data_IF_196600548414
#
_entry.id   IF_196600548414
#
_cell.length_a   1.000
_cell.length_b   1.000
_cell.length_c   1.000
_cell.angle_alpha   90.00
_cell.angle_beta   90.00
_cell.angle_gamma   90.00
#
_symmetry.space_group_name_H-M   'P 1'
#
loop_
_entity.id
_entity.type
_entity.pdbx_description
1 polymer ?
#
# COMPACT_ATOMS: atom_id res chain seq x y z
N UNK A 1 -5.36 56.18 -18.26
CA UNK A 1 -4.32 54.41 -18.38
C UNK A 1 -5.58 53.77 -17.21
N UNK A 2 -6.18 53.03 -17.20
CA UNK A 2 -6.72 52.42 -16.07
C UNK A 2 -5.63 51.14 -15.98
N UNK A 3 -5.69 50.94 -14.28
CA UNK A 3 -4.44 50.33 -13.72
C UNK A 3 -4.70 49.08 -13.47
N UNK A 4 -4.59 47.90 -14.02
CA UNK A 4 -5.44 46.56 -13.33
C UNK A 4 -4.46 46.21 -12.31
N UNK A 5 -4.90 45.84 -11.19
CA UNK A 5 -4.92 45.03 -10.07
C UNK A 5 -4.72 43.32 -10.16
N UNK A 6 -3.24 42.85 -10.16
CA UNK A 6 -3.77 41.44 -9.88
C UNK A 6 -3.28 40.27 -8.79
N UNK A 7 -3.86 41.55 -7.70
CA UNK A 7 -4.12 40.84 -6.45
C UNK A 7 -4.97 39.79 -5.98
N UNK A 8 -6.04 39.96 -6.90
CA UNK A 8 -7.31 38.92 -6.96
C UNK A 8 -6.58 37.76 -7.33
N UNK A 9 -6.60 38.00 -8.67
CA UNK A 9 -5.89 36.26 -9.13
C UNK A 9 -4.92 35.86 -8.12
N UNK A 10 -3.56 36.57 -7.79
CA UNK A 10 -2.41 36.05 -6.74
C UNK A 10 -3.10 35.41 -5.59
N UNK A 11 -4.32 36.22 -4.94
CA UNK A 11 -4.65 35.62 -3.45
C UNK A 11 -5.72 34.02 -4.25
N UNK A 12 -6.51 33.67 -5.23
CA UNK A 12 -7.02 32.78 -5.33
C UNK A 12 -6.00 31.76 -5.54
N UNK A 13 -4.78 31.89 -6.26
CA UNK A 13 -3.68 31.19 -6.23
C UNK A 13 -3.20 30.43 -5.14
N UNK A 14 -2.60 31.42 -4.03
CA UNK A 14 -2.69 30.88 -3.02
C UNK A 14 -3.40 30.47 -2.12
N UNK A 15 -4.25 30.66 -1.98
CA UNK A 15 -5.50 30.23 -1.35
C UNK A 15 -5.89 28.64 -2.01
N UNK A 16 -5.94 28.05 -3.19
CA UNK A 16 -5.67 27.01 -3.76
C UNK A 16 -4.46 26.11 -2.69
N UNK A 17 -3.27 26.52 -2.58
CA UNK A 17 -1.84 25.94 -2.12
C UNK A 17 -2.25 25.78 -0.89
N UNK A 18 -2.55 26.90 0.19
CA UNK A 18 -2.74 27.20 1.72
C UNK A 18 -4.19 25.96 1.64
N UNK A 19 -4.98 25.86 0.81
CA UNK A 19 -6.46 24.88 1.09
C UNK A 19 -5.73 23.72 1.50
N UNK A 20 -5.02 22.81 0.88
CA UNK A 20 -4.23 21.69 0.30
C UNK A 20 -3.19 21.51 1.72
N UNK A 21 -2.65 22.60 2.44
CA UNK A 21 -1.64 22.88 3.41
C UNK A 21 -2.06 22.81 4.64
N UNK A 22 -4.12 22.82 4.77
CA UNK A 22 -4.56 22.51 5.84
C UNK A 22 -3.96 21.54 6.94
N UNK A 23 -3.91 21.87 7.97
CA UNK A 23 -3.49 20.70 9.19
C UNK A 23 -1.64 20.68 9.69
N UNK A 24 -0.82 21.46 8.88
CA UNK A 24 0.40 21.23 8.57
C UNK A 24 0.74 22.57 9.62
N UNK A 25 2.01 22.14 10.36
CA UNK A 25 2.48 22.66 11.54
C UNK A 25 2.77 23.67 10.98
N UNK A 26 2.86 24.95 11.84
CA UNK A 26 3.93 25.94 11.75
C UNK A 26 3.93 27.11 10.85
N UNK A 27 4.51 27.48 10.15
CA UNK A 27 4.47 28.08 8.77
C UNK A 27 3.65 27.61 7.64
N UNK A 28 4.12 26.62 7.81
CA UNK A 28 4.09 25.09 6.72
C UNK A 28 1.90 25.27 6.32
N UNK A 29 1.54 25.58 7.50
CA UNK A 29 -0.26 25.82 6.65
C UNK A 29 -0.38 27.28 6.64
N UNK A 30 0.40 28.32 7.09
CA UNK A 30 0.04 30.03 6.66
C UNK A 30 0.79 30.36 5.83
N UNK A 31 1.92 29.76 5.73
CA UNK A 31 2.85 31.27 4.30
C UNK A 31 3.14 30.28 3.19
N UNK A 32 2.04 30.78 2.29
CA UNK A 32 2.28 30.27 0.76
C UNK A 32 3.64 30.09 0.17
N UNK A 33 4.85 30.47 0.66
CA UNK A 33 6.32 30.25 -0.05
C UNK A 33 6.75 28.87 0.72
N UNK A 34 6.39 29.00 2.09
CA UNK A 34 6.66 27.37 2.80
C UNK A 34 5.62 26.47 2.22
N UNK A 35 4.24 26.80 2.60
CA UNK A 35 3.26 25.99 1.92
C UNK A 35 3.42 25.24 0.82
N UNK A 36 3.71 26.41 -0.55
CA UNK A 36 3.96 25.47 -1.93
C UNK A 36 4.83 24.85 -1.86
N UNK A 37 5.66 24.54 -1.05
CA UNK A 37 6.92 23.66 -1.08
C UNK A 37 6.63 22.30 -0.71
N UNK A 38 6.00 22.59 0.66
CA UNK A 38 5.49 21.45 1.48
C UNK A 38 4.35 20.58 0.81
N UNK A 39 3.40 21.59 -0.30
CA UNK A 39 2.27 20.54 -0.89
C UNK A 39 2.60 20.28 -1.92
N UNK A 40 4.01 20.67 -2.90
CA UNK A 40 4.90 19.95 -4.23
C UNK A 40 5.25 18.35 -3.40
N UNK A 41 5.76 18.84 -2.14
CA UNK A 41 6.92 17.66 -1.82
C UNK A 41 5.42 16.31 -1.23
N UNK A 42 4.67 16.85 -0.88
CA UNK A 42 3.63 15.72 -0.48
C UNK A 42 2.70 15.22 -1.61
N UNK A 43 2.54 16.03 -2.70
CA UNK A 43 1.76 15.33 -3.72
C UNK A 43 2.82 14.53 -4.70
N UNK A 44 4.48 14.91 -4.52
CA UNK A 44 5.35 13.75 -5.22
C UNK A 44 5.01 12.32 -4.43
N UNK A 45 5.52 12.94 -3.16
CA UNK A 45 5.32 11.40 -1.78
C UNK A 45 4.14 10.73 -2.26
N UNK A 46 2.98 11.54 -2.36
CA UNK A 46 1.86 10.65 -2.28
C UNK A 46 1.80 9.76 -3.75
N UNK A 47 2.03 10.69 -5.02
CA UNK A 47 2.13 9.18 -5.78
C UNK A 47 3.00 8.37 -5.93
N UNK A 48 4.05 8.36 -5.15
CA UNK A 48 5.57 7.21 -4.67
C UNK A 48 4.62 6.62 -3.95
N UNK A 49 3.69 6.87 -2.66
CA UNK A 49 3.46 6.03 -2.07
C UNK A 49 2.02 4.98 -2.63
N UNK A 50 1.57 5.49 -3.45
CA UNK A 50 0.36 4.42 -3.92
C UNK A 50 1.70 3.57 -4.72
N UNK A 51 2.50 3.80 -5.38
CA UNK A 51 2.93 2.61 -6.08
C UNK A 51 3.60 1.54 -5.37
N UNK A 52 4.06 1.75 -3.88
CA UNK A 52 4.79 1.34 -3.02
C UNK A 52 3.71 0.58 -1.93
N UNK A 53 2.65 1.12 -1.71
CA UNK A 53 1.46 0.70 -1.18
C UNK A 53 0.92 -0.95 -1.40
N UNK A 54 0.91 -1.21 -2.92
CA UNK A 54 0.91 -2.43 -3.57
C UNK A 54 2.01 -3.31 -3.38
N UNK A 55 3.01 -3.10 -3.29
CA UNK A 55 4.73 -4.06 -2.78
C UNK A 55 4.18 -4.28 -1.65
N UNK A 56 4.57 -3.38 -0.64
CA UNK A 56 4.41 -3.50 0.71
C UNK A 56 3.13 -4.00 1.18
N UNK A 57 1.91 -4.08 0.77
CA UNK A 57 0.82 -5.21 1.44
C UNK A 57 1.05 -6.67 0.47
N UNK A 58 1.61 -6.46 -0.86
CA UNK A 58 2.31 -8.26 -1.18
C UNK A 58 3.54 -9.02 -0.35
N UNK A 59 4.20 -7.87 0.06
CA UNK A 59 5.13 -8.04 1.61
C UNK A 59 4.50 -8.87 2.44
N UNK A 60 3.45 -7.90 3.31
CA UNK A 60 3.08 -8.54 4.07
C UNK A 60 2.47 -9.90 3.98
N UNK A 61 1.24 -9.93 2.59
CA UNK A 61 0.96 -11.19 2.73
C UNK A 61 1.56 -12.45 2.15
N UNK A 62 2.96 -12.15 2.01
CA UNK A 62 3.83 -13.31 1.85
C UNK A 62 4.67 -13.88 3.13
N UNK A 63 4.73 -12.73 3.91
CA UNK A 63 5.26 -13.01 5.19
C UNK A 63 4.63 -13.73 6.33
N UNK A 64 3.06 -13.17 5.85
CA UNK A 64 1.46 -13.97 6.66
C UNK A 64 1.91 -15.64 6.28
N UNK A 65 1.67 -15.64 4.79
CA UNK A 65 1.46 -17.31 4.35
C UNK A 65 2.81 -18.01 4.63
N UNK A 66 4.07 -17.68 4.44
CA UNK A 66 5.16 -17.81 4.84
C UNK A 66 5.16 -18.15 6.53
N UNK A 67 4.94 -17.66 7.41
CA UNK A 67 4.76 -18.11 8.42
C UNK A 67 3.88 -19.28 8.77
N UNK A 68 2.16 -18.97 8.53
CA UNK A 68 1.70 -20.01 8.04
C UNK A 68 2.29 -21.80 7.95
N UNK A 69 2.56 -21.32 6.49
CA UNK A 69 3.30 -22.41 5.82
C UNK A 69 4.01 -23.19 6.55
N UNK A 70 5.16 -22.67 7.11
CA UNK A 70 6.45 -22.88 8.28
C UNK A 70 5.47 -24.01 9.46
N UNK A 71 4.35 -22.89 9.96
CA UNK A 71 3.68 -23.80 11.00
C UNK A 71 3.41 -25.65 10.72
N UNK A 72 2.81 -25.59 9.17
CA UNK A 72 2.61 -26.77 8.70
C UNK A 72 3.57 -27.29 8.05
N UNK A 73 4.88 -27.38 8.49
CA UNK A 73 6.02 -27.76 7.68
C UNK A 73 6.46 -27.67 6.35
N UNK A 74 6.10 -26.63 5.45
CA UNK A 74 6.54 -26.00 4.57
C UNK A 74 7.43 -24.56 4.58
N UNK A 75 8.00 -24.46 3.17
CA UNK A 75 8.26 -23.33 3.10
C UNK A 75 7.55 -22.68 1.69
N UNK A 76 7.63 -21.46 1.94
CA UNK A 76 6.70 -20.21 1.33
C UNK A 76 6.39 -20.92 -0.47
N UNK A 77 7.87 -21.10 -0.92
CA UNK A 77 8.27 -21.12 -2.05
C UNK A 77 7.31 -22.90 -2.22
N UNK A 78 7.84 -24.07 -1.58
CA UNK A 78 6.91 -25.13 -1.82
C UNK A 78 5.82 -25.04 -1.19
N UNK A 79 5.15 -24.38 -0.74
CA UNK A 79 3.81 -23.87 -0.53
C UNK A 79 3.11 -23.55 -2.06
N UNK A 80 3.82 -22.69 -2.75
CA UNK A 80 2.95 -22.03 -3.45
C UNK A 80 3.18 -23.17 -4.94
N UNK A 81 4.37 -23.38 -4.90
CA UNK A 81 4.32 -24.42 -5.52
C UNK A 81 3.38 -25.87 -5.94
N UNK A 82 3.09 -25.97 -4.67
CA UNK A 82 2.24 -27.21 -4.73
C UNK A 82 0.67 -26.79 -4.93
N UNK A 83 0.60 -25.75 -4.65
CA UNK A 83 -0.46 -24.99 -5.35
C UNK A 83 -1.15 -24.99 -6.52
N UNK A 84 0.39 -24.51 -7.21
CA UNK A 84 0.52 -24.43 -8.59
C UNK A 84 0.10 -26.19 -9.41
N UNK A 85 0.75 -27.33 -8.40
CA UNK A 85 0.63 -28.23 -9.22
C UNK A 85 -0.42 -28.60 -9.23
N UNK A 86 -1.15 -28.26 -7.90
CA UNK A 86 -3.03 -28.83 -7.26
C UNK A 86 -3.87 -27.83 -8.22
N UNK A 87 -3.77 -27.13 -9.25
CA UNK A 87 -4.34 -26.38 -10.24
C UNK A 87 -5.05 -25.49 -9.64
N UNK A 88 -4.69 -25.37 -8.18
CA UNK A 88 -5.64 -24.10 -7.14
C UNK A 88 -4.93 -22.77 -7.64
N UNK A 89 -5.59 -21.98 -8.09
CA UNK A 89 -5.19 -20.31 -8.15
C UNK A 89 -6.18 -19.69 -7.24
N UNK A 90 -5.19 -19.59 -6.32
CA UNK A 90 -5.70 -18.16 -5.16
C UNK A 90 -4.97 -17.05 -5.14
N UNK A 91 -5.27 -16.01 -5.41
CA UNK A 91 -3.97 -15.10 -4.66
C UNK A 91 -3.58 -14.66 -3.35
N UNK A 92 -2.60 -14.14 -3.06
CA UNK A 92 -1.70 -13.82 -1.78
C UNK A 92 -2.69 -13.23 -0.88
N UNK A 93 -3.79 -12.49 -1.59
CA UNK A 93 -4.36 -11.56 -0.62
C UNK A 93 -5.63 -12.59 0.20
N UNK A 94 -6.01 -13.52 -0.24
CA UNK A 94 -6.99 -14.19 -0.22
C UNK A 94 -6.29 -15.67 1.21
N UNK A 95 -5.10 -16.21 -0.07
CA UNK A 95 -4.53 -16.76 1.26
C UNK A 95 -3.97 -16.13 2.58
N UNK A 96 -3.92 -14.61 2.63
CA UNK A 96 -2.88 -14.17 3.67
C UNK A 96 -4.24 -14.14 4.66
N UNK A 97 -5.02 -13.70 3.78
CA UNK A 97 -6.39 -13.65 5.05
C UNK A 97 -6.85 -15.28 5.93
N UNK A 98 -6.87 -16.29 4.87
CA UNK A 98 -7.13 -17.83 5.70
C UNK A 98 -6.04 -17.96 6.11
N UNK A 99 -4.54 -17.68 6.51
CA UNK A 99 -3.65 -17.74 7.05
C UNK A 99 -3.93 -17.23 8.49
N UNK A 100 -4.55 -16.16 9.09
CA UNK A 100 -4.80 -15.51 9.96
C UNK A 100 -6.57 -15.97 10.72
N UNK A 101 -7.19 -15.68 9.51
CA UNK A 101 -8.41 -15.93 10.25
C UNK A 101 -8.87 -17.47 10.02
N UNK A 102 -8.53 -18.32 9.25
CA UNK A 102 -8.60 -20.05 9.14
C UNK A 102 -7.86 -21.05 9.25
N UNK A 103 -7.15 -21.27 9.79
CA UNK A 103 -5.73 -22.16 10.01
C UNK A 103 -6.07 -23.19 9.68
N UNK A 104 -7.92 -23.52 10.05
CA UNK A 104 -7.68 -25.28 9.43
C UNK A 104 -8.01 -25.01 8.17
N UNK A 105 -8.82 -24.52 6.87
CA UNK A 105 -8.51 -24.35 5.74
C UNK A 105 -7.46 -24.07 5.03
N UNK A 106 -6.03 -23.49 5.84
CA UNK A 106 -4.99 -23.28 5.76
C UNK A 106 -4.33 -24.42 5.49
N UNK A 107 -4.22 -25.00 6.49
CA UNK A 107 -4.14 -26.67 6.94
C UNK A 107 -4.45 -27.27 5.92
N UNK A 108 -5.46 -27.72 5.66
CA UNK A 108 -5.59 -28.29 4.35
C UNK A 108 -5.60 -28.41 3.00
N UNK A 109 -5.31 -27.02 2.91
CA UNK A 109 -4.49 -26.36 1.84
C UNK A 109 -2.70 -26.92 1.57
N UNK A 110 -2.32 -26.86 2.70
CA UNK A 110 -1.22 -27.08 3.08
C UNK A 110 -0.78 -28.73 2.81
N UNK A 111 -1.60 -29.29 3.28
CA UNK A 111 -1.66 -30.74 2.82
C UNK A 111 -1.92 -30.96 1.50
N UNK A 112 -2.73 -30.59 0.87
CA UNK A 112 -2.80 -30.93 -0.49
C UNK A 112 -2.04 -30.31 -1.07
N UNK A 113 -0.95 -29.85 -0.66
CA UNK A 113 0.42 -29.09 -1.21
C UNK A 113 1.93 -29.97 -1.27
N UNK A 114 1.47 -30.48 0.31
CA UNK A 114 2.24 -31.72 0.49
C UNK A 114 2.10 -33.00 -0.37
N UNK A 115 0.99 -33.27 -0.47
CA UNK A 115 0.57 -34.45 -1.66
C UNK A 115 1.20 -34.53 -2.75
N UNK A 116 1.19 -33.17 -3.40
CA UNK A 116 1.55 -32.82 -4.65
C UNK A 116 3.03 -32.93 -5.32
N UNK A 117 3.64 -32.31 -3.86
CA UNK A 117 5.25 -32.12 -3.81
C UNK A 117 6.11 -33.85 -3.61
N UNK A 118 5.01 -34.34 -3.32
CA UNK A 118 5.67 -36.11 -3.04
C UNK A 118 5.60 -36.63 -4.32
#
# INVERSE_FOLDING_TARGET
MARIKGGLNAKKKHNRVLKLAKGYRGARSKQYRVAKQSVMRALTESYKGRKQKKRQFRQLWIARINSAARINGLSYSKFMYGLKLANIDLNRKVLSEMAVNDAEGFAKLAEVAKSKLA
#
